data_IF_705320001194
#
_entry.id   IF_705320001194
#
_cell.length_a   1.000
_cell.length_b   1.000
_cell.length_c   1.000
_cell.angle_alpha   90.00
_cell.angle_beta   90.00
_cell.angle_gamma   90.00
#
_symmetry.space_group_name_H-M   'P 1'
#
loop_
_entity.id
_entity.type
_entity.pdbx_description
1 polymer ?
#
# COMPACT_ATOMS: atom_id res chain seq x y z
N UNK A 1 -2.72 30.92 -0.03
CA UNK A 1 -2.66 29.08 -0.18
C UNK A 1 -1.70 28.89 1.33
N UNK A 2 -2.41 28.38 2.01
CA UNK A 2 -1.77 27.56 3.34
C UNK A 2 -1.16 26.74 3.48
N UNK A 3 -0.05 26.62 3.28
CA UNK A 3 1.00 24.96 3.47
C UNK A 3 0.19 24.15 4.07
N UNK A 4 -0.36 22.88 3.76
CA UNK A 4 -0.69 21.62 4.62
C UNK A 4 0.27 21.47 5.39
N UNK A 5 0.16 21.77 6.44
CA UNK A 5 0.92 21.05 7.63
C UNK A 5 1.46 19.67 8.17
N UNK A 6 2.23 18.65 7.39
CA UNK A 6 2.26 17.80 7.27
C UNK A 6 2.26 17.36 8.64
N UNK A 7 1.34 16.61 9.41
CA UNK A 7 1.13 15.83 10.77
C UNK A 7 2.34 14.95 10.58
N UNK A 8 3.97 15.38 12.00
CA UNK A 8 4.34 13.94 12.06
C UNK A 8 3.53 12.49 12.28
N UNK A 9 2.59 12.63 13.17
CA UNK A 9 1.75 11.06 13.21
C UNK A 9 1.35 10.95 11.84
N UNK A 10 1.07 11.65 10.66
CA UNK A 10 0.48 10.91 9.89
C UNK A 10 2.13 10.43 8.97
N UNK A 11 3.02 10.58 8.90
CA UNK A 11 3.82 10.18 8.30
C UNK A 11 4.89 9.04 9.39
N UNK A 12 4.72 9.00 10.80
CA UNK A 12 4.63 8.17 11.13
C UNK A 12 3.85 6.65 11.12
N UNK A 13 2.40 6.76 11.34
CA UNK A 13 1.77 5.65 10.50
C UNK A 13 1.81 5.36 9.51
N UNK A 14 2.21 5.95 8.55
CA UNK A 14 2.27 5.55 7.17
C UNK A 14 3.27 4.87 6.97
N UNK A 15 4.46 5.02 7.72
CA UNK A 15 5.75 4.82 8.00
C UNK A 15 5.75 3.35 8.31
N UNK A 16 4.96 2.26 9.87
CA UNK A 16 4.72 1.60 10.25
C UNK A 16 3.78 0.82 9.98
N UNK A 17 2.68 1.24 8.59
CA UNK A 17 1.81 0.53 7.96
C UNK A 17 2.86 0.00 7.13
N UNK A 18 2.86 0.89 6.30
CA UNK A 18 4.05 0.68 4.97
C UNK A 18 5.10 -0.87 5.46
N UNK A 19 5.96 -0.87 6.10
CA UNK A 19 6.69 -1.50 7.00
C UNK A 19 5.47 -2.82 7.10
N UNK A 20 4.54 -2.87 8.05
CA UNK A 20 4.02 -4.29 8.61
C UNK A 20 3.13 -4.85 6.78
N UNK A 21 2.80 -4.01 6.49
CA UNK A 21 2.46 -4.57 5.09
C UNK A 21 3.32 -5.36 4.47
N UNK A 22 5.08 -4.48 4.11
CA UNK A 22 6.25 -5.13 3.50
C UNK A 22 6.18 -6.43 3.97
N UNK A 23 6.68 -6.07 5.51
CA UNK A 23 7.14 -7.45 6.02
C UNK A 23 5.97 -8.86 6.06
N UNK A 24 4.92 -8.33 6.27
CA UNK A 24 3.75 -9.31 6.11
C UNK A 24 3.71 -10.13 4.96
N UNK A 25 3.81 -9.06 3.60
CA UNK A 25 3.74 -9.45 2.09
C UNK A 25 4.99 -10.74 1.66
N UNK A 26 6.04 -10.15 1.94
CA UNK A 26 7.15 -10.97 1.83
C UNK A 26 7.40 -12.53 2.84
N UNK A 27 6.73 -12.27 3.89
CA UNK A 27 6.67 -13.59 4.86
C UNK A 27 6.09 -14.13 3.74
N UNK A 28 4.44 -14.13 3.87
CA UNK A 28 3.77 -14.96 2.76
C UNK A 28 4.24 -15.35 1.47
N UNK A 29 5.47 -14.19 0.88
CA UNK A 29 5.55 -14.94 -0.32
C UNK A 29 6.96 -16.03 -0.37
N UNK A 30 7.65 -15.72 0.87
CA UNK A 30 8.72 -16.46 0.92
C UNK A 30 8.06 -17.78 1.34
N UNK A 31 6.93 -17.92 2.62
CA UNK A 31 6.43 -19.19 2.84
C UNK A 31 5.46 -19.82 1.59
N UNK A 32 5.27 -19.36 0.42
CA UNK A 32 4.33 -19.70 -0.89
C UNK A 32 5.78 -20.17 -1.89
N UNK A 33 6.90 -19.51 -1.53
CA UNK A 33 8.13 -19.61 -2.63
C UNK A 33 8.88 -21.18 -2.59
N UNK A 34 8.35 -21.99 -1.62
CA UNK A 34 9.29 -22.85 -1.46
C UNK A 34 10.55 -23.58 -2.46
N UNK A 35 10.14 -23.65 -3.19
CA UNK A 35 10.98 -24.12 -4.25
C UNK A 35 11.22 -23.28 -5.94
N UNK A 36 10.17 -22.03 -5.46
CA UNK A 36 9.51 -21.08 -6.75
C UNK A 36 8.73 -21.00 -6.77
N UNK A 37 8.06 -20.16 -7.67
CA UNK A 37 7.00 -20.19 -7.87
C UNK A 37 6.15 -21.14 -8.95
N UNK A 38 5.23 -22.04 -8.89
CA UNK A 38 4.17 -22.65 -9.93
C UNK A 38 3.20 -21.67 -10.23
N UNK A 39 2.64 -22.13 -11.33
CA UNK A 39 2.02 -21.31 -12.38
C UNK A 39 0.63 -20.23 -10.90
N UNK A 40 -0.06 -21.36 -10.31
CA UNK A 40 -0.92 -21.18 -9.21
C UNK A 40 -0.39 -19.92 -8.49
N UNK A 41 0.81 -20.05 -7.82
CA UNK A 41 1.63 -19.27 -6.89
C UNK A 41 1.91 -18.10 -7.22
N UNK A 42 2.34 -17.93 -8.15
CA UNK A 42 3.00 -16.76 -9.18
C UNK A 42 1.49 -16.01 -9.35
N UNK A 43 0.28 -16.50 -9.81
CA UNK A 43 -1.01 -15.89 -9.46
C UNK A 43 -1.32 -15.42 -8.58
N UNK A 44 -1.63 -16.27 -7.19
CA UNK A 44 -1.52 -15.43 -5.54
C UNK A 44 -0.89 -14.83 -5.01
N UNK A 45 0.33 -14.59 -5.56
CA UNK A 45 2.09 -13.49 -5.24
C UNK A 45 1.18 -12.34 -6.16
N UNK A 46 0.91 -12.34 -7.35
CA UNK A 46 0.39 -10.84 -8.11
C UNK A 46 -0.57 -10.07 -6.90
N UNK A 47 -1.44 -11.09 -6.01
CA UNK A 47 -2.66 -10.15 -5.28
C UNK A 47 -1.86 -10.16 -3.77
N UNK A 48 -0.79 -10.64 -3.17
CA UNK A 48 -0.54 -10.61 -1.96
C UNK A 48 -0.30 -8.94 -1.25
N UNK A 49 0.53 -8.60 -2.22
CA UNK A 49 1.28 -6.92 -1.92
C UNK A 49 -0.23 -5.68 -2.36
N UNK A 50 -0.90 -6.12 -3.50
CA UNK A 50 -2.43 -5.16 -3.26
C UNK A 50 -3.15 -5.61 -2.28
N UNK A 51 -3.42 -6.69 -1.79
CA UNK A 51 -4.71 -7.04 -0.83
C UNK A 51 -3.68 -6.42 0.14
N UNK A 52 -2.79 -6.76 1.00
CA UNK A 52 -2.21 -6.10 1.86
C UNK A 52 -2.17 -4.82 2.28
N UNK A 53 -2.11 -4.02 0.90
CA UNK A 53 -1.82 -2.65 1.26
C UNK A 53 -3.02 -2.22 1.10
N UNK A 54 -4.20 -2.88 0.52
CA UNK A 54 -5.24 -2.13 0.51
C UNK A 54 -6.10 -2.16 1.93
N UNK A 55 -5.83 -3.14 2.76
CA UNK A 55 -6.70 -3.58 4.29
C UNK A 55 -5.58 -2.61 5.18
N UNK A 56 -4.14 -2.55 4.87
CA UNK A 56 -3.36 -1.36 5.53
C UNK A 56 -3.59 -0.23 5.01
N UNK A 57 -3.90 0.25 4.13
CA UNK A 57 -4.17 1.87 3.99
C UNK A 57 -5.66 2.35 4.38
N UNK A 58 -6.69 0.88 4.40
CA UNK A 58 -7.96 1.59 4.90
C UNK A 58 -7.53 1.54 6.85
N UNK A 59 -6.94 0.42 7.30
CA UNK A 59 -6.31 0.35 9.01
C UNK A 59 -5.73 1.77 9.29
N UNK A 60 -4.60 2.26 8.07
CA UNK A 60 -4.56 3.81 8.41
C UNK A 60 -5.03 4.84 8.52
N UNK A 61 -5.98 4.96 7.51
CA UNK A 61 -7.08 6.20 7.65
C UNK A 61 -7.90 6.16 8.84
N UNK A 62 -8.44 4.53 8.91
CA UNK A 62 -9.25 4.83 10.32
C UNK A 62 -8.32 4.77 11.50
N UNK A 63 -7.72 4.51 11.59
CA UNK A 63 -6.80 5.49 12.92
C UNK A 63 -6.43 6.02 12.86
N UNK A 64 -5.55 6.81 11.68
CA UNK A 64 -5.27 8.45 11.29
C UNK A 64 -6.59 9.39 12.11
N UNK A 65 -7.98 9.09 11.11
CA UNK A 65 -8.76 10.49 11.00
C UNK A 65 -9.54 10.69 12.66
N UNK A 66 -9.22 9.80 13.42
CA UNK A 66 -10.19 10.47 14.57
C UNK A 66 -8.90 11.73 15.39
N UNK A 67 -7.73 11.09 15.19
CA UNK A 67 -6.47 12.23 15.42
C UNK A 67 -6.18 13.08 15.24
N UNK A 68 -6.53 13.08 13.77
CA UNK A 68 -6.20 14.29 13.08
C UNK A 68 -7.43 15.29 13.25
N UNK A 69 -8.55 14.81 13.36
CA UNK A 69 -9.85 15.19 13.61
C UNK A 69 -10.14 15.80 14.73
N UNK A 70 -9.11 14.98 15.53
CA UNK A 70 -9.66 15.94 17.05
C UNK A 70 -9.35 17.29 17.39
N UNK A 71 -8.47 18.04 17.07
CA UNK A 71 -7.92 19.42 16.43
C UNK A 71 -8.66 20.18 15.90
N UNK A 72 -9.07 19.78 15.06
CA UNK A 72 -10.13 20.64 14.01
C UNK A 72 -11.71 20.55 14.19
N UNK A 73 -11.94 21.57 13.68
CA UNK A 73 -13.58 22.37 13.83
C UNK A 73 -14.38 21.14 13.02
N UNK A 74 -15.76 20.82 13.48
CA UNK A 74 -16.21 19.84 12.57
C UNK A 74 -16.69 20.34 11.07
N UNK A 75 -16.60 21.98 10.61
CA UNK A 75 -16.62 22.26 9.22
C UNK A 75 -15.50 22.70 8.72
N UNK A 76 -14.09 22.06 9.19
CA UNK A 76 -13.03 22.23 8.39
C UNK A 76 -13.05 20.80 7.93
N UNK A 77 -13.70 19.70 8.45
CA UNK A 77 -13.02 17.91 8.31
C UNK A 77 -13.28 18.04 7.06
N UNK A 78 -15.51 17.96 6.60
CA UNK A 78 -15.43 17.81 5.48
C UNK A 78 -15.00 18.24 4.33
N UNK A 79 -13.99 19.72 4.60
CA UNK A 79 -13.50 20.40 3.60
C UNK A 79 -11.92 19.81 3.17
N UNK A 80 -11.57 18.33 3.93
CA UNK A 80 -10.20 18.58 4.08
C UNK A 80 -9.63 17.22 4.11
N UNK A 81 -10.58 15.88 4.54
CA UNK A 81 -10.38 14.29 4.37
C UNK A 81 -10.08 14.24 3.25
N UNK A 82 -10.32 14.64 1.89
CA UNK A 82 -9.79 14.17 0.82
C UNK A 82 -8.32 14.73 0.77
N UNK A 83 -7.62 15.77 1.45
CA UNK A 83 -6.21 15.91 1.48
C UNK A 83 -5.50 14.87 2.29
N UNK A 84 -6.13 14.56 3.17
CA UNK A 84 -5.17 13.82 4.08
C UNK A 84 -5.68 12.47 3.37
N UNK A 85 -6.48 11.66 2.84
CA UNK A 85 -6.61 10.57 2.46
C UNK A 85 -5.61 10.48 1.34
N UNK A 86 -5.11 11.29 -0.03
CA UNK A 86 -4.39 11.45 -0.61
C UNK A 86 -3.20 11.89 -0.20
N UNK A 87 -2.38 12.09 1.16
CA UNK A 87 -1.43 12.12 1.29
C UNK A 87 -1.32 11.14 1.63
N UNK A 88 -2.58 10.26 2.62
CA UNK A 88 -1.63 9.39 3.36
C UNK A 88 -1.49 7.89 1.44
N UNK A 89 -2.09 7.92 0.35
CA UNK A 89 -1.92 7.37 -0.88
C UNK A 89 -0.53 7.87 -1.00
N UNK A 90 -0.22 8.84 -1.27
CA UNK A 90 1.05 9.09 -1.89
C UNK A 90 2.31 9.08 -1.07
N UNK A 91 2.41 9.16 -0.04
CA UNK A 91 3.27 8.99 1.10
C UNK A 91 3.12 7.02 1.11
N UNK A 92 2.26 6.26 1.11
CA UNK A 92 2.68 4.95 0.95
C UNK A 92 3.44 4.53 0.13
N UNK A 93 2.91 4.77 -1.17
CA UNK A 93 3.59 4.89 -2.12
C UNK A 93 4.77 4.61 -2.72
N UNK A 94 5.52 6.34 -1.95
CA UNK A 94 6.86 6.77 -1.68
C UNK A 94 7.54 5.72 -0.77
N UNK A 95 6.96 5.65 0.35
CA UNK A 95 7.85 4.76 1.62
C UNK A 95 7.59 3.48 1.32
N UNK A 96 7.01 2.84 0.56
CA UNK A 96 6.98 1.63 0.43
C UNK A 96 7.72 1.15 -0.92
N UNK A 97 7.66 1.91 -1.96
CA UNK A 97 8.54 1.90 -2.66
C UNK A 97 10.30 1.82 -2.25
N UNK A 98 10.52 2.84 -1.50
CA UNK A 98 12.12 3.67 -1.06
C UNK A 98 12.41 1.96 -0.20
N UNK A 99 11.22 1.81 0.69
CA UNK A 99 11.79 0.13 1.29
C UNK A 99 11.98 -1.01 1.08
N UNK A 100 10.95 -1.22 -0.16
CA UNK A 100 11.03 -2.16 -1.03
C UNK A 100 12.55 -2.11 -2.01
N UNK A 101 12.62 -0.88 -2.31
CA UNK A 101 13.81 -1.16 -3.29
C UNK A 101 14.82 -1.46 -2.16
N UNK A 102 15.02 -0.56 -1.05
CA UNK A 102 16.49 -0.87 -0.56
C UNK A 102 16.33 -2.29 0.49
N UNK A 103 15.38 -2.89 0.96
CA UNK A 103 15.46 -4.24 0.96
C UNK A 103 15.99 -5.01 -0.59
N UNK A 104 15.26 -4.94 -1.50
CA UNK A 104 15.85 -5.48 -2.47
C UNK A 104 17.51 -5.33 -2.71
N UNK A 105 17.95 -4.70 -2.86
CA UNK A 105 19.46 -4.19 -3.18
C UNK A 105 20.28 -4.73 -2.44
N UNK A 106 19.87 -4.77 -1.00
CA UNK A 106 20.28 -5.04 -0.32
C UNK A 106 20.43 -6.12 0.73
N UNK A 107 19.46 -6.61 0.22
CA UNK A 107 19.32 -7.79 1.79
C UNK A 107 18.73 -8.66 0.64
N UNK A 108 17.72 -9.33 -0.26
CA UNK A 108 17.39 -10.45 -1.24
C UNK A 108 16.40 -10.10 -2.43
N UNK A 109 17.03 -10.43 -3.50
CA UNK A 109 16.12 -9.96 -5.14
C UNK A 109 15.53 -11.65 -5.17
N UNK A 110 15.82 -12.37 -4.46
CA UNK A 110 15.10 -13.76 -5.03
C UNK A 110 13.57 -13.79 -5.58
N UNK A 111 12.97 -13.37 -4.08
CA UNK A 111 11.70 -13.18 -4.61
C UNK A 111 10.96 -12.90 -6.26
N UNK A 112 11.76 -11.67 -6.59
CA UNK A 112 11.45 -11.23 -7.81
C UNK A 112 11.68 -11.76 -8.59
N UNK A 113 13.18 -12.30 -8.81
CA UNK A 113 13.53 -13.22 -10.05
C UNK A 113 12.61 -14.22 -9.62
N UNK A 114 12.17 -15.40 -8.87
CA UNK A 114 11.21 -16.22 -8.77
C UNK A 114 10.13 -15.96 -9.17
N UNK A 115 9.91 -14.74 -9.08
CA UNK A 115 8.30 -14.29 -9.81
C UNK A 115 8.64 -14.36 -11.23
N UNK A 116 9.71 -13.49 -11.92
CA UNK A 116 9.72 -13.18 -13.18
C UNK A 116 10.22 -14.55 -14.16
N UNK A 117 10.37 -15.71 -12.97
CA UNK A 117 10.73 -17.09 -13.85
C UNK A 117 9.30 -17.59 -14.00
N UNK A 118 8.44 -17.94 -12.80
CA UNK A 118 7.22 -18.58 -12.57
C UNK A 118 6.45 -17.36 -13.99
N UNK A 119 6.08 -16.33 -13.99
CA UNK A 119 5.43 -15.64 -15.25
C UNK A 119 6.42 -15.10 -16.34
N UNK A 120 7.51 -16.30 -17.06
CA UNK A 120 7.63 -16.86 -17.96
C UNK A 120 7.55 -18.21 -18.43
N UNK A 121 6.90 -18.38 -17.57
CA UNK A 121 6.03 -20.02 -17.70
C UNK A 121 4.86 -19.85 -17.70
N UNK A 122 3.98 -18.95 -18.05
CA UNK A 122 2.98 -18.26 -18.48
C UNK A 122 3.14 -18.42 -20.06
N UNK A 123 4.09 -17.61 -20.33
CA UNK A 123 4.22 -16.79 -21.79
C UNK A 123 5.00 -18.24 -22.46
N UNK A 124 3.82 -18.62 -23.94
CA UNK A 124 4.85 -19.50 -24.68
C UNK A 124 5.54 -18.81 -25.60
N UNK A 125 5.26 -17.93 -26.11
CA UNK A 125 6.31 -17.14 -26.63
C UNK A 125 7.60 -16.86 -26.55
N UNK A 126 8.31 -17.44 -27.62
CA UNK A 126 9.75 -17.48 -27.98
C UNK A 126 9.83 -15.97 -28.38
N UNK A 127 9.46 -14.94 -28.30
CA UNK A 127 9.78 -13.32 -29.07
C UNK A 127 10.33 -12.37 -28.19
N UNK A 128 11.62 -12.24 -28.47
CA UNK A 128 12.84 -11.42 -28.00
C UNK A 128 12.11 -10.39 -27.35
N UNK A 129 11.38 -9.83 -27.65
CA UNK A 129 10.92 -8.59 -26.67
C UNK A 129 9.84 -9.06 -25.46
N UNK A 130 9.47 -10.19 -25.59
CA UNK A 130 8.43 -10.84 -24.64
C UNK A 130 9.90 -11.21 -23.49
N UNK A 131 10.93 -11.98 -23.59
CA UNK A 131 11.72 -12.42 -23.22
C UNK A 131 12.85 -10.87 -22.30
N UNK A 132 13.00 -9.68 -23.36
CA UNK A 132 13.73 -8.44 -22.89
C UNK A 132 12.95 -8.07 -21.60
N UNK A 133 11.35 -7.85 -21.82
CA UNK A 133 10.65 -7.50 -20.30
C UNK A 133 10.89 -8.30 -19.87
N UNK A 134 10.67 -9.65 -19.32
CA UNK A 134 10.86 -10.11 -18.23
C UNK A 134 12.20 -10.12 -17.25
N UNK A 135 13.41 -10.17 -18.57
CA UNK A 135 14.66 -9.67 -17.75
C UNK A 135 15.08 -8.51 -17.06
N UNK A 136 13.64 -7.37 -17.49
CA UNK A 136 13.95 -6.20 -16.70
C UNK A 136 12.88 -6.30 -15.85
N UNK A 137 11.93 -6.97 -15.73
CA UNK A 137 10.58 -7.43 -14.52
C UNK A 137 12.18 -7.87 -13.45
N UNK A 138 12.93 -9.05 -13.70
CA UNK A 138 13.45 -9.37 -12.47
C UNK A 138 14.49 -8.49 -11.92
N UNK A 139 14.72 -7.28 -12.18
CA UNK A 139 15.76 -6.11 -12.18
C UNK A 139 14.77 -5.49 -11.45
N UNK A 140 13.17 -5.66 -10.98
CA UNK A 140 12.71 -4.71 -10.44
C UNK A 140 12.23 -5.09 -8.97
N UNK A 141 12.43 -3.85 -7.87
CA UNK A 141 11.88 -4.79 -6.42
C UNK A 141 10.43 -5.02 -6.53
N UNK A 142 9.81 -6.39 -6.02
CA UNK A 142 8.62 -7.08 -5.60
C UNK A 142 7.21 -6.09 -5.79
N UNK A 143 6.95 -4.85 -4.84
CA UNK A 143 6.42 -3.61 -4.68
C UNK A 143 6.05 -3.16 -6.38
N UNK A 144 7.73 -2.77 -6.85
CA UNK A 144 7.50 -2.09 -8.40
C UNK A 144 6.66 -2.74 -9.50
N UNK A 145 7.28 -3.96 -9.42
CA UNK A 145 7.12 -5.46 -10.30
C UNK A 145 5.16 -5.60 -10.31
N UNK A 146 4.87 -5.23 -9.23
CA UNK A 146 3.14 -4.71 -9.22
C UNK A 146 2.84 -3.51 -9.38
N UNK A 147 3.61 -2.30 -9.63
CA UNK A 147 3.38 -0.96 -9.50
C UNK A 147 2.17 -0.52 -10.04
N UNK A 148 1.65 -0.95 -11.39
CA UNK A 148 0.01 -0.34 -11.75
C UNK A 148 -0.74 -1.05 -10.71
N UNK A 149 -0.91 -2.32 -10.20
CA UNK A 149 -1.80 -2.88 -9.25
C UNK A 149 -1.69 -2.36 -8.00
N UNK A 150 -0.64 -2.40 -7.78
CA UNK A 150 -0.23 -1.65 -5.71
C UNK A 150 -1.00 -0.45 -5.80
N UNK A 151 -0.47 0.57 -6.81
CA UNK A 151 -0.80 2.13 -6.84
C UNK A 151 -2.41 2.63 -7.35
N UNK A 152 -3.14 1.41 -7.98
CA UNK A 152 -4.57 1.17 -8.31
C UNK A 152 -5.15 0.71 -6.88
N UNK A 153 -4.68 -0.33 -6.23
CA UNK A 153 -5.54 -0.96 -5.15
C UNK A 153 -5.44 0.13 -3.91
N UNK A 154 -4.13 0.71 -3.78
CA UNK A 154 -4.32 1.84 -2.78
C UNK A 154 -4.99 2.89 -2.73
N UNK A 155 -5.18 3.04 -4.17
CA UNK A 155 -6.28 4.14 -4.71
C UNK A 155 -7.45 4.14 -3.96
N UNK A 156 -7.70 2.81 -4.78
CA UNK A 156 -9.11 2.23 -4.27
C UNK A 156 -9.61 1.98 -2.64
N UNK A 157 -8.43 1.93 -1.81
CA UNK A 157 -8.60 1.71 -0.77
C UNK A 157 -8.30 3.06 -0.36
N UNK A 158 -8.23 4.07 -0.48
CA UNK A 158 -8.01 5.58 -0.08
C UNK A 158 -9.95 5.95 -0.01
N UNK A 159 -10.97 5.78 -1.18
CA UNK A 159 -12.10 5.82 -1.79
C UNK A 159 -12.72 5.07 -0.44
N UNK A 160 -12.46 3.38 -0.21
CA UNK A 160 -13.07 3.12 0.21
C UNK A 160 -13.22 2.97 2.14
N UNK A 161 -12.04 3.95 2.48
CA UNK A 161 -11.90 3.96 3.64
C UNK A 161 -13.08 5.30 3.97
N UNK A 162 -13.53 6.31 3.01
CA UNK A 162 -14.61 7.05 3.52
C UNK A 162 -15.60 7.09 4.53
N UNK A 163 -16.48 5.61 4.16
CA UNK A 163 -17.74 5.72 5.71
C UNK A 163 -16.69 5.59 6.92
N UNK A 164 -15.73 5.33 7.07
CA UNK A 164 -15.12 4.90 8.28
C UNK A 164 -14.59 6.45 9.02
N UNK A 165 -14.30 6.99 8.15
CA UNK A 165 -14.29 9.03 8.35
C UNK A 165 -14.97 9.03 8.80
N UNK A 166 -16.28 9.70 7.65
CA UNK A 166 -17.65 10.34 8.27
C UNK A 166 -18.32 9.35 9.64
N UNK A 167 -18.53 7.98 9.74
CA UNK A 167 -18.78 7.51 11.11
C UNK A 167 -17.89 8.36 11.80
N UNK A 168 -16.46 8.18 12.27
CA UNK A 168 -15.72 8.88 12.98
C UNK A 168 -16.05 10.65 13.81
N UNK A 169 -16.49 11.33 12.88
CA UNK A 169 -16.94 12.31 12.57
C UNK A 169 -18.28 12.41 13.50
N UNK A 170 -19.08 11.78 13.16
CA UNK A 170 -20.68 11.86 13.44
C UNK A 170 -20.30 11.64 14.94
N UNK A 171 -19.84 9.72 15.15
CA UNK A 171 -19.81 9.96 16.85
C UNK A 171 -18.99 10.90 17.42
N UNK A 172 -18.13 11.36 17.47
CA UNK A 172 -17.71 12.88 18.23
C UNK A 172 -18.88 14.09 18.01
N UNK A 173 -19.84 14.61 17.34
CA UNK A 173 -20.24 15.51 17.47
C UNK A 173 -21.87 14.97 18.06
N UNK A 174 -22.23 13.64 18.50
CA UNK A 174 -23.01 12.97 19.15
C UNK A 174 -22.28 12.99 20.75
N UNK A 175 -20.90 12.42 21.21
CA UNK A 175 -20.58 12.82 22.10
C UNK A 175 -20.01 14.04 22.82
N UNK A 176 -20.04 15.21 21.87
CA UNK A 176 -20.08 16.49 22.42
C UNK A 176 -21.38 17.07 22.87
N UNK A 177 -22.63 16.81 22.30
CA UNK A 177 -23.45 16.96 22.61
C UNK A 177 -24.52 16.51 23.68
N UNK A 178 -24.22 15.41 24.14
CA UNK A 178 -24.15 14.82 25.35
C UNK A 178 -23.96 14.93 26.49
N UNK A 179 -22.58 16.09 26.46
CA UNK A 179 -21.94 16.77 27.59
C UNK A 179 -22.05 18.30 27.72
N UNK A 180 -23.11 18.71 27.06
CA UNK A 180 -23.62 19.96 27.36
C UNK A 180 -25.05 19.82 28.09
#
# INVERSE_FOLDING_TARGET
MKLIKINKNLIEITLLISIACLIISYSLSYWIASDGFTMMETALYSLINPITFFIGTIFSIAIMMPTVLKDEKSEDIDSKWYVYSLSIFVLTIIIATLIDAFYFYIVDDSISIAFAEGLASFVESNDQETLDSLDILKRLPPFIQGYIQNFTIIFIACFASVPFVFSSVKKKEINKSSRL
#
